data_IF_863181396423
#
_entry.id   IF_863181396423
#
_cell.length_a   1.000
_cell.length_b   1.000
_cell.length_c   1.000
_cell.angle_alpha   90.00
_cell.angle_beta   90.00
_cell.angle_gamma   90.00
#
_symmetry.space_group_name_H-M   'P 1'
#
loop_
_entity.id
_entity.type
_entity.pdbx_description
1 polymer ?
#
# COMPACT_ATOMS: atom_id res chain seq x y z
N UNK A 1 -20.84 15.63 12.64
CA UNK A 1 -19.61 14.87 11.75
C UNK A 1 -19.64 13.55 11.85
N UNK A 2 -19.31 13.20 10.39
CA UNK A 2 -19.85 11.33 10.70
C UNK A 2 -18.36 10.57 9.93
N UNK A 3 -17.53 10.66 10.82
CA UNK A 3 -16.24 9.96 11.10
C UNK A 3 -15.80 9.33 11.83
N UNK A 4 -15.35 7.99 11.69
CA UNK A 4 -15.00 7.37 13.33
C UNK A 4 -13.51 8.18 14.08
N UNK A 5 -13.81 8.04 15.02
CA UNK A 5 -12.81 8.58 16.03
C UNK A 5 -11.56 8.47 15.90
N UNK A 6 -10.37 9.32 16.06
CA UNK A 6 -9.38 8.50 16.26
C UNK A 6 -8.71 7.95 17.82
N UNK A 7 -8.39 7.04 17.71
CA UNK A 7 -7.96 6.26 18.54
C UNK A 7 -9.10 5.49 19.37
N UNK A 8 -10.11 5.90 18.96
CA UNK A 8 -11.47 4.41 19.37
C UNK A 8 -11.07 3.52 19.01
N UNK A 9 -11.28 2.41 20.03
CA UNK A 9 -11.06 1.39 20.18
C UNK A 9 -11.79 0.50 19.06
N UNK A 10 -12.72 0.77 18.69
CA UNK A 10 -13.28 0.07 17.47
C UNK A 10 -13.27 0.68 16.21
N UNK A 11 -12.34 1.77 16.19
CA UNK A 11 -12.36 1.89 14.54
C UNK A 11 -11.60 1.90 13.89
N UNK A 12 -10.13 0.79 14.08
CA UNK A 12 -9.67 -0.06 13.36
C UNK A 12 -10.59 -0.85 12.50
N UNK A 13 -11.05 -1.62 13.64
CA UNK A 13 -12.32 -2.66 13.33
C UNK A 13 -13.16 -2.45 12.41
N UNK A 14 -13.87 -1.52 12.14
CA UNK A 14 -14.62 -0.94 11.43
C UNK A 14 -13.98 -0.48 9.79
N UNK A 15 -13.04 -0.06 10.27
CA UNK A 15 -12.58 0.56 8.71
C UNK A 15 -11.89 -0.48 8.27
N UNK A 16 -11.35 -1.81 8.74
CA UNK A 16 -10.60 -2.56 7.72
C UNK A 16 -11.57 -3.84 7.25
N UNK A 17 -12.96 -3.91 8.36
CA UNK A 17 -14.04 -4.44 7.81
C UNK A 17 -14.83 -3.72 6.48
N UNK A 18 -14.54 -2.39 6.71
CA UNK A 18 -14.93 -1.52 5.18
C UNK A 18 -14.11 -1.68 4.40
N UNK A 19 -12.77 -1.67 4.32
CA UNK A 19 -11.69 -2.69 3.31
C UNK A 19 -11.95 -3.98 2.99
N UNK A 20 -12.30 -4.41 3.61
CA UNK A 20 -12.19 -6.14 3.21
C UNK A 20 -13.56 -6.41 2.54
N UNK A 21 -14.38 -5.74 2.65
CA UNK A 21 -15.97 -5.74 1.95
C UNK A 21 -15.98 -5.01 0.65
N UNK A 22 -14.86 -3.70 0.72
CA UNK A 22 -15.16 -3.00 -0.32
C UNK A 22 -13.69 -4.18 -1.70
N UNK A 23 -13.16 -4.62 -1.36
CA UNK A 23 -12.69 -6.08 -1.86
C UNK A 23 -13.78 -7.31 -2.23
N UNK A 24 -14.42 -7.71 -1.52
CA UNK A 24 -15.49 -8.86 -1.82
C UNK A 24 -16.46 -7.87 -2.72
N UNK A 25 -16.97 -6.86 -2.71
CA UNK A 25 -18.04 -6.60 -3.54
C UNK A 25 -17.52 -6.15 -4.61
N UNK A 26 -16.02 -5.82 -5.09
CA UNK A 26 -15.40 -6.25 -6.53
C UNK A 26 -14.65 -7.13 -6.50
N UNK A 27 -14.99 -8.61 -6.52
CA UNK A 27 -14.23 -9.63 -7.15
C UNK A 27 -14.16 -9.82 -8.29
N UNK A 28 -15.25 -9.70 -8.91
CA UNK A 28 -15.33 -10.11 -10.28
C UNK A 28 -14.64 -8.93 -11.09
N UNK A 29 -14.00 -7.97 -10.79
CA UNK A 29 -13.06 -6.67 -11.47
C UNK A 29 -12.01 -6.58 -11.46
N UNK A 30 -11.50 -7.44 -10.36
CA UNK A 30 -10.28 -7.19 -10.40
C UNK A 30 -9.25 -9.04 -10.07
N UNK A 31 -8.23 -8.78 -9.64
CA UNK A 31 -7.26 -9.60 -9.98
C UNK A 31 -7.01 -10.68 -8.64
N UNK A 32 -7.61 -12.01 -8.72
CA UNK A 32 -7.69 -12.61 -7.47
C UNK A 32 -6.72 -12.39 -6.54
N UNK A 33 -5.66 -12.18 -6.59
CA UNK A 33 -4.23 -11.87 -6.06
C UNK A 33 -4.42 -10.72 -5.03
N UNK A 34 -4.91 -9.57 -5.88
CA UNK A 34 -5.16 -8.22 -5.48
C UNK A 34 -6.34 -8.58 -4.24
N UNK A 35 -7.46 -8.78 -4.33
CA UNK A 35 -8.17 -9.50 -3.87
C UNK A 35 -7.99 -10.05 -2.38
N UNK A 36 -7.08 -10.98 -2.29
CA UNK A 36 -5.88 -11.75 -1.78
C UNK A 36 -4.97 -10.94 -0.82
N UNK A 37 -4.62 -9.69 -1.35
CA UNK A 37 -3.66 -8.81 -0.76
C UNK A 37 -4.50 -7.95 0.16
N UNK A 38 -5.61 -7.24 -0.14
CA UNK A 38 -6.38 -7.15 0.61
C UNK A 38 -7.08 -7.36 2.09
N UNK A 39 -7.58 -8.93 2.03
CA UNK A 39 -7.83 -9.86 2.65
C UNK A 39 -6.44 -10.05 4.00
N UNK A 40 -5.72 -10.07 3.11
CA UNK A 40 -4.61 -11.33 4.45
C UNK A 40 -3.32 -10.30 4.21
N UNK A 41 -2.89 -9.30 3.94
CA UNK A 41 -1.55 -8.27 3.92
C UNK A 41 -1.90 -7.30 4.60
N UNK A 42 -2.85 -6.51 5.02
CA UNK A 42 -3.15 -5.59 5.87
C UNK A 42 -3.16 -5.50 7.54
N UNK A 43 -1.99 -5.01 7.81
CA UNK A 43 -1.69 -4.66 9.62
C UNK A 43 -2.43 -3.34 9.44
N UNK A 44 -3.57 -3.52 10.21
CA UNK A 44 -4.72 -2.47 10.72
C UNK A 44 -4.87 -1.49 9.65
N UNK A 45 -3.77 -0.20 9.60
CA UNK A 45 -3.76 0.84 7.80
C UNK A 45 -2.61 0.36 7.22
N UNK A 46 -1.79 -0.60 7.65
CA UNK A 46 -0.45 -0.42 6.94
C UNK A 46 -0.52 -2.09 5.85
N UNK A 47 -0.07 -1.99 4.51
CA UNK A 47 -0.32 -3.10 3.70
C UNK A 47 1.27 -3.25 3.49
N UNK A 48 1.56 -4.77 3.52
CA UNK A 48 3.01 -4.69 3.38
C UNK A 48 3.12 -6.39 2.25
N UNK A 49 3.29 -6.74 1.60
CA UNK A 49 3.03 -7.29 0.01
C UNK A 49 4.66 -7.59 -0.04
N UNK A 50 4.77 -8.92 -0.29
CA UNK A 50 6.51 -9.46 -1.50
C UNK A 50 5.75 -9.76 -2.50
N UNK A 51 6.34 -10.12 -3.78
CA UNK A 51 6.12 -10.22 -4.84
C UNK A 51 7.56 -10.38 -5.64
N UNK A 52 7.43 -11.96 -6.39
CA UNK A 52 8.79 -12.13 -6.74
C UNK A 52 9.52 -11.69 -8.81
N UNK A 53 8.39 -10.61 -8.56
CA UNK A 53 8.99 -9.25 -9.74
C UNK A 53 8.09 -7.80 -9.83
N UNK A 54 8.98 -7.18 -10.26
CA UNK A 54 8.65 -6.03 -10.23
C UNK A 54 7.65 -5.78 -11.18
N UNK A 55 6.90 -5.96 -12.67
CA UNK A 55 6.15 -6.47 -13.11
C UNK A 55 4.86 -6.43 -12.63
N UNK A 56 4.92 -7.71 -11.96
CA UNK A 56 3.51 -7.86 -10.54
C UNK A 56 3.50 -6.81 -9.54
N UNK A 57 4.66 -6.78 -9.01
CA UNK A 57 4.77 -5.14 -8.24
C UNK A 57 3.94 -3.99 -8.63
N UNK A 58 4.16 -3.63 -9.59
CA UNK A 58 3.72 -2.25 -10.43
C UNK A 58 2.15 -2.38 -10.94
N UNK A 59 2.33 -3.60 -11.04
CA UNK A 59 0.64 -3.73 -11.68
C UNK A 59 -0.54 -4.20 -10.30
N UNK A 60 0.28 -4.54 -9.48
CA UNK A 60 -0.56 -4.72 -7.96
C UNK A 60 -0.82 -3.50 -7.55
N UNK A 61 0.44 -2.35 -7.15
CA UNK A 61 0.22 -1.26 -6.75
C UNK A 61 -0.99 -0.34 -7.77
N UNK A 62 -1.13 -0.35 -8.90
CA UNK A 62 -2.28 0.06 -10.00
C UNK A 62 -3.18 -0.61 -9.24
N UNK A 63 -3.47 -2.07 -9.26
CA UNK A 63 -5.01 -2.51 -8.73
C UNK A 63 -5.46 -2.69 -7.72
N UNK A 64 -4.20 -2.41 -6.44
CA UNK A 64 -4.52 -2.30 -5.39
C UNK A 64 -5.10 -0.61 -4.97
N UNK A 65 -4.64 0.11 -5.52
CA UNK A 65 -5.12 1.74 -5.47
C UNK A 65 -6.34 1.65 -6.19
N UNK A 66 -6.70 1.03 -7.37
CA UNK A 66 -7.94 1.22 -7.83
C UNK A 66 -9.14 0.15 -7.48
N UNK A 67 -9.05 -0.78 -6.56
CA UNK A 67 -10.03 -1.12 -5.97
C UNK A 67 -10.39 -1.05 -4.75
N UNK A 68 -9.35 0.04 -4.13
CA UNK A 68 -9.43 0.30 -2.53
C UNK A 68 -10.42 2.01 -2.83
N UNK A 69 -9.97 2.87 -4.18
CA UNK A 69 -10.62 3.76 -4.45
C UNK A 69 -12.11 3.38 -4.52
N UNK A 70 -12.70 2.11 -5.05
CA UNK A 70 -13.69 2.14 -5.12
C UNK A 70 -14.78 2.13 -3.51
N UNK A 71 -14.06 2.20 -2.58
CA UNK A 71 -13.96 2.02 -1.21
C UNK A 71 -14.26 3.38 -0.67
N UNK A 72 -13.62 4.32 -1.30
CA UNK A 72 -13.41 5.94 -0.55
C UNK A 72 -12.04 5.41 -0.38
N UNK A 73 -10.97 4.48 -0.31
CA UNK A 73 -9.93 4.30 0.68
C UNK A 73 -8.30 5.09 -0.43
N UNK A 74 -8.00 5.87 0.00
CA UNK A 74 -6.65 6.73 -0.71
C UNK A 74 -5.48 6.00 0.02
N UNK A 75 -4.54 5.33 -0.72
CA UNK A 75 -3.32 4.46 -0.39
C UNK A 75 -1.96 5.65 -0.76
N UNK A 76 -1.68 5.65 0.66
CA UNK A 76 -0.61 6.72 0.39
C UNK A 76 1.05 6.10 1.31
N UNK A 77 2.03 7.19 1.07
CA UNK A 77 3.54 6.26 1.90
C UNK A 77 3.78 5.58 0.94
N UNK A 78 3.63 5.31 -0.63
CA UNK A 78 3.93 3.96 -0.99
C UNK A 78 5.57 4.00 -0.99
N UNK A 79 6.21 3.13 -0.69
CA UNK A 79 7.87 2.56 -0.94
C UNK A 79 8.40 1.19 -1.52
N UNK A 80 8.95 0.60 -1.84
CA UNK A 80 9.50 -0.37 -2.07
C UNK A 80 10.72 -0.44 -2.25
N UNK A 81 11.60 -1.92 -2.22
CA UNK A 81 13.20 -1.78 -2.86
C UNK A 81 13.38 -1.64 -4.15
N UNK A 82 12.60 -1.69 -5.05
CA UNK A 82 12.39 -1.34 -6.39
C UNK A 82 11.88 0.07 -6.55
N UNK A 83 13.45 0.45 -7.29
CA UNK A 83 13.52 2.14 -7.86
C UNK A 83 12.35 1.75 -8.85
N UNK A 84 12.33 1.08 -10.07
CA UNK A 84 11.37 1.19 -11.24
C UNK A 84 9.61 0.79 -10.50
N UNK A 85 9.50 0.16 -9.66
CA UNK A 85 8.04 -0.34 -8.50
C UNK A 85 7.86 1.79 -7.92
N UNK A 86 8.72 2.16 -7.55
CA UNK A 86 8.60 3.15 -7.14
C UNK A 86 8.37 4.60 -8.04
N UNK A 87 9.04 4.46 -9.30
CA UNK A 87 8.36 4.92 -10.41
C UNK A 87 7.50 5.15 -11.11
N UNK A 88 6.87 4.18 -10.59
CA UNK A 88 5.32 3.84 -10.88
C UNK A 88 4.22 4.21 -10.28
N UNK A 89 4.29 4.97 -9.27
CA UNK A 89 3.84 5.70 -8.61
C UNK A 89 3.89 7.34 -8.43
N UNK A 90 2.74 7.86 -8.45
CA UNK A 90 2.71 9.43 -8.53
C UNK A 90 2.96 9.68 -7.13
N UNK A 91 4.08 10.52 -7.37
CA UNK A 91 4.82 11.40 -6.26
C UNK A 91 4.56 11.79 -4.79
N UNK A 92 3.11 12.18 -5.18
CA UNK A 92 1.97 12.50 -3.90
C UNK A 92 1.57 11.60 -3.11
N UNK A 93 1.49 10.13 -3.72
CA UNK A 93 1.64 8.91 -3.06
C UNK A 93 3.04 8.39 -2.18
N UNK A 94 3.96 8.90 -3.08
CA UNK A 94 5.03 7.82 -2.16
C UNK A 94 5.25 8.31 -1.10
N UNK A 95 6.20 7.59 -0.18
CA UNK A 95 6.75 7.78 1.03
C UNK A 95 7.50 9.25 1.06
N UNK A 96 7.76 9.99 2.21
CA UNK A 96 8.50 11.09 2.27
C UNK A 96 10.58 10.94 1.87
N UNK A 97 10.47 9.60 2.17
CA UNK A 97 12.18 9.53 2.08
C UNK A 97 12.34 9.37 0.64
N UNK A 98 11.52 8.92 0.30
CA UNK A 98 11.51 8.65 -1.63
C UNK A 98 10.74 9.66 -2.46
N UNK A 99 9.95 10.68 -2.09
CA UNK A 99 8.92 11.49 -2.81
C UNK A 99 10.40 12.81 -3.65
N UNK A 100 11.26 13.37 -3.19
CA UNK A 100 12.06 14.27 -3.85
C UNK A 100 13.09 13.44 -4.10
N UNK A 101 13.46 12.28 -3.61
CA UNK A 101 14.64 11.42 -4.02
C UNK A 101 15.42 11.61 -5.75
N UNK A 102 16.11 11.40 -5.98
CA UNK A 102 16.67 11.40 -7.63
C UNK A 102 16.91 9.76 -7.51
N UNK A 103 15.93 8.78 -8.06
CA UNK A 103 16.36 7.38 -7.98
C UNK A 103 17.46 6.72 -8.96
N UNK A 104 17.92 7.75 -9.61
CA UNK A 104 18.86 7.56 -10.59
C UNK A 104 20.10 7.91 -10.14
N UNK A 105 20.22 8.44 -8.53
CA UNK A 105 21.78 8.67 -8.27
C UNK A 105 21.79 8.73 -6.69
N UNK A 106 20.91 8.71 -6.05
CA UNK A 106 20.80 8.61 -4.70
C UNK A 106 20.05 7.16 -4.19
N UNK A 107 21.01 6.86 -2.91
CA UNK A 107 20.45 5.62 -2.38
C UNK A 107 19.26 5.38 -1.92
N UNK A 108 18.61 4.15 -1.96
CA UNK A 108 17.32 4.40 -1.62
C UNK A 108 17.21 4.01 0.86
N UNK A 109 16.25 5.00 1.33
CA UNK A 109 16.18 5.25 2.88
C UNK A 109 16.16 3.94 3.54
N UNK A 110 16.63 4.07 4.38
CA UNK A 110 16.18 3.05 5.59
C UNK A 110 15.03 3.60 5.93
N UNK A 111 13.86 2.44 6.27
CA UNK A 111 12.79 3.07 6.52
C UNK A 111 12.16 2.49 7.78
N UNK A 112 10.57 2.12 8.50
CA UNK A 112 10.25 2.00 9.38
C UNK A 112 9.24 0.90 8.72
N UNK A 113 8.99 -0.46 8.72
CA UNK A 113 7.92 -1.51 8.56
C UNK A 113 7.15 -1.79 9.58
N UNK A 114 5.81 -1.85 10.22
CA UNK A 114 5.82 -2.29 11.53
C UNK A 114 6.94 -2.19 12.70
N UNK A 115 7.26 -1.39 12.84
CA UNK A 115 8.44 -0.94 13.90
C UNK A 115 9.92 -1.56 13.78
N UNK A 116 9.92 -2.57 12.59
CA UNK A 116 11.02 -2.84 12.04
C UNK A 116 11.93 -2.20 11.39
N UNK A 117 13.25 -2.01 11.52
CA UNK A 117 14.33 -0.99 10.57
C UNK A 117 14.16 -2.10 8.87
N UNK A 118 13.86 -1.39 7.77
CA UNK A 118 14.04 -1.85 6.76
C UNK A 118 14.65 -1.43 5.89
N UNK A 119 16.21 -1.78 5.58
CA UNK A 119 17.07 -1.57 4.36
C UNK A 119 16.78 -1.37 3.04
N UNK A 120 15.89 -0.73 2.94
CA UNK A 120 15.11 -0.38 1.28
C UNK A 120 16.18 -0.92 0.45
N UNK A 121 17.04 0.14 0.18
CA UNK A 121 18.71 -0.58 -0.74
C UNK A 121 19.16 -1.82 -0.93
N UNK A 122 19.32 -2.81 0.33
CA UNK A 122 20.07 -3.93 0.32
C UNK A 122 19.07 -5.37 0.79
N UNK A 123 17.70 -4.96 0.40
CA UNK A 123 16.87 -6.17 0.78
C UNK A 123 16.35 -6.60 -0.67
#
# INVERSE_FOLDING_TARGET
MAVHLFGGVWSPSCANFALRRTAEDNVDDFNADVVATVKENFFVDDCLKSLDSEGEAVETVKQLTDILAKGGFRLTKWISNSRRVIESVPPEERAKGVKNLDLSQEDLPVERALGVHWDTEHD
#
